data_IF_021143067365
#
_entry.id   IF_021143067365
#
_cell.length_a   1.000
_cell.length_b   1.000
_cell.length_c   1.000
_cell.angle_alpha   90.00
_cell.angle_beta   90.00
_cell.angle_gamma   90.00
#
_symmetry.space_group_name_H-M   'P 1'
#
loop_
_entity.id
_entity.type
_entity.pdbx_description
1 polymer ?
#
# COMPACT_ATOMS: atom_id res chain seq x y z
N UNK A 1 61.38 8.49 5.64
CA UNK A 1 60.56 8.75 4.40
C UNK A 1 59.50 8.62 4.52
N UNK A 2 58.59 9.52 4.17
CA UNK A 2 57.12 9.43 4.27
C UNK A 2 56.33 8.44 3.79
N UNK A 3 55.91 7.62 4.30
CA UNK A 3 55.14 6.40 3.24
C UNK A 3 53.94 7.11 2.47
N UNK A 4 54.15 6.95 0.95
CA UNK A 4 53.18 7.51 0.32
C UNK A 4 51.88 6.78 0.69
N UNK A 5 50.35 7.59 1.15
CA UNK A 5 49.47 7.29 0.89
C UNK A 5 48.81 6.24 0.05
N UNK A 6 48.32 5.54 0.41
CA UNK A 6 47.58 4.21 -0.49
C UNK A 6 46.58 5.14 -1.43
N UNK A 7 46.43 4.53 -2.71
CA UNK A 7 44.91 5.51 -3.49
C UNK A 7 44.03 4.95 -2.50
N UNK A 8 42.66 5.70 -2.40
CA UNK A 8 41.51 5.62 -1.60
C UNK A 8 40.75 4.15 -2.55
N UNK A 9 40.38 3.20 -1.78
CA UNK A 9 39.61 2.36 -2.44
C UNK A 9 38.34 2.26 -2.99
N UNK A 10 38.11 2.17 -3.99
CA UNK A 10 36.65 2.56 -4.92
C UNK A 10 35.44 2.00 -3.69
N UNK A 11 34.43 2.62 -4.05
CA UNK A 11 32.90 1.69 -3.07
C UNK A 11 32.77 0.62 -3.32
N UNK A 12 32.45 0.38 -4.63
CA UNK A 12 31.92 -1.09 -5.30
C UNK A 12 33.08 -2.20 -5.00
N UNK A 13 34.29 -1.58 -5.03
CA UNK A 13 35.67 -3.01 -4.80
C UNK A 13 35.43 -2.77 -3.16
N UNK A 14 35.23 -2.03 -2.31
CA UNK A 14 34.47 -2.35 -0.84
C UNK A 14 33.76 -2.85 -0.38
N UNK A 15 32.78 -2.99 -1.70
CA UNK A 15 30.94 -3.86 -1.76
C UNK A 15 31.36 -5.27 -1.60
N UNK A 16 32.29 -5.06 -3.27
CA UNK A 16 32.80 -6.72 -3.59
C UNK A 16 33.47 -7.35 -2.29
N UNK A 17 34.74 -7.02 -1.97
CA UNK A 17 35.03 -7.40 -0.68
C UNK A 17 34.32 -7.77 0.50
N UNK A 18 33.64 -6.75 1.02
CA UNK A 18 32.44 -7.07 1.99
C UNK A 18 31.57 -8.52 1.62
N UNK A 19 30.89 -8.37 0.37
CA UNK A 19 30.01 -9.42 0.13
C UNK A 19 30.94 -10.69 -0.25
N UNK A 20 32.23 -11.04 -0.20
CA UNK A 20 33.56 -11.92 -0.45
C UNK A 20 33.68 -12.28 1.18
N UNK A 21 33.69 -11.55 1.73
CA UNK A 21 34.29 -11.46 3.34
C UNK A 21 32.75 -12.13 4.45
N UNK A 22 31.68 -11.91 3.48
CA UNK A 22 30.65 -12.87 4.31
C UNK A 22 30.58 -13.90 3.67
N UNK A 23 30.95 -14.62 2.77
CA UNK A 23 30.65 -15.85 1.92
C UNK A 23 31.57 -16.38 2.30
N UNK A 24 32.84 -16.23 2.34
CA UNK A 24 34.13 -17.28 2.99
C UNK A 24 34.22 -17.20 4.09
N UNK A 25 33.69 -16.26 5.34
CA UNK A 25 33.41 -16.50 6.64
C UNK A 25 32.97 -17.64 7.37
N UNK A 26 33.41 -18.47 8.33
CA UNK A 26 32.98 -19.77 9.21
C UNK A 26 32.18 -19.49 10.28
N UNK A 27 32.14 -18.03 10.82
CA UNK A 27 31.16 -17.71 11.80
C UNK A 27 30.54 -16.03 11.22
N UNK A 28 30.25 -15.41 12.48
CA UNK A 28 29.31 -14.66 12.40
C UNK A 28 30.26 -13.28 11.47
N UNK A 29 29.67 -12.42 10.93
CA UNK A 29 30.25 -11.03 10.59
C UNK A 29 29.07 -10.01 10.45
N UNK A 30 30.14 -9.58 11.55
CA UNK A 30 30.25 -8.18 11.84
C UNK A 30 29.22 -6.82 10.58
N UNK A 31 28.49 -5.69 10.60
CA UNK A 31 28.60 -5.11 10.25
C UNK A 31 29.45 -3.75 10.06
N UNK A 32 29.74 -3.24 11.31
CA UNK A 32 30.49 -2.41 11.57
C UNK A 32 31.48 -2.71 13.10
N UNK A 33 32.33 -1.55 13.43
CA UNK A 33 32.79 -1.64 14.34
C UNK A 33 34.68 -2.38 14.46
N UNK A 34 35.01 -2.31 15.41
CA UNK A 34 36.40 -3.07 14.88
C UNK A 34 36.38 -4.78 15.02
N UNK A 35 37.00 -4.86 14.05
CA UNK A 35 36.68 -6.17 13.25
C UNK A 35 35.19 -6.35 11.91
N UNK A 36 34.82 -5.41 11.94
CA UNK A 36 33.26 -5.57 10.91
C UNK A 36 33.85 -5.31 9.44
N UNK A 37 32.99 -5.51 8.60
CA UNK A 37 33.04 -5.66 7.20
C UNK A 37 33.42 -3.88 6.97
N UNK A 38 32.45 -2.75 7.70
CA UNK A 38 32.55 -1.57 7.62
C UNK A 38 33.56 -0.84 9.01
N UNK A 39 34.43 -0.75 9.19
CA UNK A 39 35.51 -0.62 10.36
C UNK A 39 34.77 0.57 10.95
N UNK A 40 34.39 2.30 10.17
CA UNK A 40 34.44 3.28 10.05
C UNK A 40 33.07 3.51 9.88
N UNK A 41 32.03 4.05 10.27
CA UNK A 41 31.04 5.06 10.20
C UNK A 41 30.83 6.54 8.99
N UNK A 42 31.72 6.78 8.35
CA UNK A 42 32.27 7.66 7.73
C UNK A 42 32.76 7.30 6.06
N UNK A 43 32.81 8.42 5.10
CA UNK A 43 33.08 8.41 3.87
C UNK A 43 33.00 7.09 3.42
N UNK A 44 34.00 6.42 2.38
CA UNK A 44 33.59 5.21 1.07
C UNK A 44 33.14 4.06 2.27
N UNK A 45 33.32 3.59 3.39
CA UNK A 45 32.83 2.94 4.25
C UNK A 45 31.69 3.11 4.70
N UNK A 46 31.27 4.37 5.03
CA UNK A 46 29.52 4.45 5.22
C UNK A 46 28.78 4.21 3.64
N UNK A 47 29.32 4.47 2.71
CA UNK A 47 28.78 4.75 1.67
C UNK A 47 28.40 2.93 0.80
N UNK A 48 30.05 2.61 1.17
CA UNK A 48 29.38 0.70 0.91
C UNK A 48 28.85 0.21 2.08
N UNK A 49 28.72 0.26 3.28
CA UNK A 49 27.54 -0.09 4.16
C UNK A 49 26.24 0.47 3.94
N UNK A 50 25.86 1.67 3.11
CA UNK A 50 24.34 1.79 2.71
C UNK A 50 24.48 0.98 1.41
N UNK A 51 24.61 1.19 0.73
CA UNK A 51 25.16 0.02 -0.75
C UNK A 51 24.91 -0.87 -0.33
N UNK A 52 24.92 -1.53 0.71
CA UNK A 52 24.79 -3.00 0.86
C UNK A 52 24.18 -3.36 1.59
N UNK A 53 22.80 -2.09 2.46
CA UNK A 53 21.64 -2.27 3.25
C UNK A 53 20.46 -1.71 2.88
N UNK A 54 20.73 -0.66 1.90
CA UNK A 54 19.34 0.47 1.95
C UNK A 54 19.57 0.48 0.47
N UNK A 55 19.70 -0.28 -0.45
CA UNK A 55 19.54 -0.18 -2.04
C UNK A 55 18.55 -1.04 -1.83
N UNK A 56 17.86 -0.93 -3.17
CA UNK A 56 16.35 -1.39 -3.74
C UNK A 56 16.16 -2.34 -3.25
N UNK A 57 17.45 -3.51 -3.58
CA UNK A 57 17.49 -4.94 -3.46
C UNK A 57 18.67 -4.84 -2.62
N UNK A 58 18.47 -4.85 -1.43
CA UNK A 58 19.72 -5.28 0.20
C UNK A 58 20.52 -6.48 -0.49
N UNK A 59 21.47 -6.25 -0.33
CA UNK A 59 22.94 -7.02 -0.42
C UNK A 59 23.33 -7.99 0.39
N UNK A 60 22.83 -7.55 1.64
CA UNK A 60 23.33 -7.79 2.96
C UNK A 60 21.71 -7.76 3.37
N UNK A 61 21.56 -8.56 4.44
CA UNK A 61 20.79 -8.40 5.87
C UNK A 61 21.29 -8.76 7.21
N UNK A 62 20.43 -8.39 8.25
CA UNK A 62 20.91 -8.34 9.30
C UNK A 62 20.08 -9.53 9.62
N UNK A 63 20.80 -10.49 10.42
CA UNK A 63 20.36 -12.05 10.95
C UNK A 63 20.19 -11.78 12.55
N UNK A 64 21.21 -11.37 12.93
CA UNK A 64 21.05 -10.71 14.52
C UNK A 64 21.23 -9.25 15.23
N UNK A 65 21.19 -8.61 16.17
CA UNK A 65 21.67 -8.40 16.72
C UNK A 65 22.63 -8.33 17.97
N UNK A 66 23.71 -8.17 18.84
CA UNK A 66 24.31 -8.65 19.78
C UNK A 66 24.95 -7.21 20.50
N UNK A 67 24.09 -6.46 21.35
CA UNK A 67 24.32 -5.32 21.49
C UNK A 67 24.26 -4.14 20.49
N UNK A 68 25.63 -3.66 20.63
CA UNK A 68 25.65 -2.58 19.05
C UNK A 68 26.30 -3.67 17.82
N UNK A 69 26.58 -4.19 18.03
CA UNK A 69 26.89 -5.39 16.71
C UNK A 69 25.54 -5.70 16.16
N UNK A 70 25.61 -5.57 14.66
CA UNK A 70 25.05 -6.21 13.62
C UNK A 70 25.44 -7.37 12.92
N UNK A 71 25.06 -8.49 13.19
CA UNK A 71 24.88 -9.77 12.41
C UNK A 71 24.59 -9.72 11.58
N UNK A 72 26.09 -9.90 9.98
CA UNK A 72 24.72 -9.87 9.28
C UNK A 72 25.28 -11.02 8.00
N UNK A 73 24.36 -11.55 7.10
CA UNK A 73 24.37 -12.58 6.03
C UNK A 73 24.29 -12.21 4.25
N UNK A 74 24.37 -12.72 3.48
CA UNK A 74 23.83 -12.36 2.17
C UNK A 74 22.75 -13.06 1.88
N UNK A 75 22.06 -12.08 1.14
CA UNK A 75 21.05 -12.15 0.80
C UNK A 75 20.85 -12.60 -0.77
N UNK A 76 19.89 -13.02 -1.62
CA UNK A 76 19.82 -13.59 -2.41
C UNK A 76 20.32 -12.69 -4.01
N UNK A 77 20.25 -11.04 -3.16
CA UNK A 77 21.13 -10.12 -4.66
C UNK A 77 22.04 -10.44 -4.15
N UNK A 78 22.41 -10.35 -2.69
CA UNK A 78 24.51 -9.75 -2.58
C UNK A 78 24.88 -11.67 -3.33
N UNK A 79 24.02 -12.45 -2.94
CA UNK A 79 24.75 -13.89 -3.37
C UNK A 79 24.91 -13.71 -4.91
N UNK A 80 24.07 -13.48 -5.75
CA UNK A 80 23.91 -13.19 -7.05
C UNK A 80 25.04 -12.50 -7.90
N UNK A 81 25.18 -11.12 -7.29
CA UNK A 81 26.67 -10.67 -7.47
C UNK A 81 28.17 -11.25 -7.46
N UNK A 82 28.40 -12.22 -6.25
CA UNK A 82 29.20 -12.67 -6.19
C UNK A 82 29.80 -14.32 -6.21
N UNK A 83 28.45 -14.86 -7.31
CA UNK A 83 28.38 -16.35 -7.52
C UNK A 83 29.67 -16.79 -8.54
N UNK A 84 29.56 -15.62 -8.89
CA UNK A 84 30.94 -16.16 -10.20
C UNK A 84 32.56 -16.18 -9.82
N UNK A 85 32.17 -15.78 -8.63
CA UNK A 85 33.96 -15.51 -7.68
C UNK A 85 34.39 -16.49 -6.96
N UNK A 86 33.49 -17.50 -6.21
CA UNK A 86 33.30 -18.18 -5.26
C UNK A 86 33.67 -19.55 -6.00
N UNK A 87 34.70 -20.19 -5.23
CA UNK A 87 34.97 -21.92 -5.48
C UNK A 87 33.69 -22.57 -5.48
N UNK A 88 33.72 -23.83 -6.97
CA UNK A 88 32.38 -24.24 -6.78
C UNK A 88 31.80 -25.21 -5.81
N UNK A 89 32.72 -25.59 -4.37
CA UNK A 89 32.62 -26.33 -3.41
C UNK A 89 31.80 -25.72 -2.39
N UNK A 90 32.25 -24.39 -2.37
CA UNK A 90 31.31 -23.05 -1.65
C UNK A 90 29.82 -22.64 -2.27
N UNK A 91 29.96 -22.49 -3.37
CA UNK A 91 28.37 -21.91 -3.76
C UNK A 91 27.31 -23.07 -3.20
N UNK A 92 27.27 -24.52 -3.36
CA UNK A 92 25.90 -25.12 -2.20
C UNK A 92 25.73 -24.74 -1.26
N UNK A 93 26.86 -24.76 0.06
CA UNK A 93 26.06 -24.95 1.00
C UNK A 93 26.30 -23.15 0.97
N UNK A 94 26.48 -22.37 0.89
CA UNK A 94 25.94 -21.00 0.94
C UNK A 94 24.87 -20.48 0.47
N UNK A 95 24.56 -21.04 -1.10
CA UNK A 95 22.89 -20.91 -1.34
C UNK A 95 22.09 -21.28 -0.44
N UNK A 96 22.71 -22.99 0.22
CA UNK A 96 21.57 -23.65 1.20
C UNK A 96 20.99 -22.64 2.29
N UNK A 97 22.22 -21.99 2.96
CA UNK A 97 22.22 -20.98 4.26
C UNK A 97 21.50 -19.58 3.95
N UNK A 98 21.88 -19.65 2.41
CA UNK A 98 20.89 -17.93 2.10
C UNK A 98 19.13 -18.51 1.64
N UNK A 99 19.14 -19.76 0.79
CA UNK A 99 17.51 -20.04 0.86
C UNK A 99 17.01 -20.69 2.23
N UNK A 100 17.55 -21.24 3.16
CA UNK A 100 17.30 -21.38 4.78
C UNK A 100 16.40 -19.90 5.20
N UNK A 101 17.08 -19.24 5.35
CA UNK A 101 16.86 -17.53 5.25
C UNK A 101 15.98 -16.80 4.54
N UNK A 102 15.53 -16.98 3.87
CA UNK A 102 14.60 -16.29 2.93
C UNK A 102 13.23 -16.69 2.89
N UNK A 103 12.30 -15.95 3.16
CA UNK A 103 10.62 -15.92 2.69
C UNK A 103 10.43 -17.56 1.52
N UNK A 104 9.40 -18.18 1.87
CA UNK A 104 9.21 -19.21 1.09
C UNK A 104 9.30 -19.06 -0.47
N UNK A 105 8.31 -17.84 -0.89
CA UNK A 105 8.54 -17.20 -2.40
C UNK A 105 9.48 -17.01 -3.04
N UNK A 106 10.25 -16.40 -2.00
CA UNK A 106 11.29 -15.78 -2.52
C UNK A 106 12.63 -16.82 -3.08
N UNK A 107 12.55 -17.92 -2.13
CA UNK A 107 13.24 -19.19 -1.91
C UNK A 107 13.12 -20.07 -3.15
N UNK A 108 11.64 -20.01 -3.63
CA UNK A 108 11.92 -20.89 -4.46
C UNK A 108 12.96 -20.65 -6.12
N UNK A 109 12.32 -19.38 -6.33
CA UNK A 109 13.48 -18.30 -7.53
C UNK A 109 14.54 -18.70 -7.15
N UNK A 110 14.93 -17.93 -6.50
CA UNK A 110 16.56 -18.09 -5.61
C UNK A 110 17.33 -19.52 -6.05
N UNK A 111 16.73 -20.61 -5.45
CA UNK A 111 17.23 -21.78 -5.76
C UNK A 111 16.93 -22.07 -6.98
N UNK A 112 15.70 -22.14 -8.09
CA UNK A 112 16.03 -22.40 -9.40
C UNK A 112 16.79 -21.77 -9.89
N UNK A 113 17.11 -20.77 -9.95
CA UNK A 113 18.20 -19.15 -10.37
C UNK A 113 19.69 -19.92 -10.04
N UNK A 114 19.75 -20.50 -9.00
CA UNK A 114 21.15 -20.90 -8.76
C UNK A 114 21.42 -22.34 -9.29
N UNK A 115 20.46 -22.83 -9.04
CA UNK A 115 20.43 -24.52 -9.82
C UNK A 115 21.08 -24.46 -11.80
N UNK A 116 20.49 -23.38 -11.95
CA UNK A 116 19.99 -23.14 -13.47
C UNK A 116 21.67 -22.87 -14.12
N UNK A 117 22.36 -22.00 -12.73
CA UNK A 117 23.17 -21.45 -13.62
C UNK A 117 24.88 -22.62 -12.76
N UNK A 118 24.38 -22.90 -11.66
CA UNK A 118 25.30 -23.87 -10.83
C UNK A 118 24.80 -24.97 -10.81
N UNK A 119 24.76 -26.07 -11.56
CA UNK A 119 24.04 -27.79 -11.87
C UNK A 119 24.60 -28.23 -10.68
N UNK A 120 25.92 -27.95 -10.69
CA UNK A 120 26.77 -28.94 -9.57
C UNK A 120 26.35 -28.46 -7.71
N UNK A 121 25.60 -27.41 -8.00
CA UNK A 121 24.62 -27.22 -6.45
C UNK A 121 23.54 -28.14 -6.30
N UNK A 122 23.35 -28.78 -7.43
CA UNK A 122 21.42 -29.19 -7.75
C UNK A 122 21.57 -30.33 -6.25
N UNK A 123 22.22 -31.40 -6.08
CA UNK A 123 21.87 -32.19 -5.05
C UNK A 123 22.15 -31.50 -3.82
N UNK A 124 22.25 -30.85 -3.08
CA UNK A 124 22.15 -30.10 -1.80
C UNK A 124 20.89 -29.02 -1.97
N UNK A 125 20.75 -28.41 -3.22
CA UNK A 125 19.50 -27.12 -3.53
C UNK A 125 18.31 -28.24 -3.78
N UNK A 126 18.01 -29.19 -4.34
CA UNK A 126 16.75 -30.14 -4.96
C UNK A 126 15.99 -30.14 -3.72
N UNK A 127 16.24 -30.65 -2.99
CA UNK A 127 15.61 -31.48 -1.58
C UNK A 127 14.79 -29.64 -0.92
N UNK A 128 15.70 -28.86 -0.56
CA UNK A 128 14.70 -27.73 -0.42
C UNK A 128 14.26 -26.35 -0.94
N UNK A 129 14.73 -27.06 -2.40
CA UNK A 129 13.16 -26.53 -3.60
C UNK A 129 11.92 -27.68 -3.46
N UNK A 130 12.15 -28.72 -3.02
CA UNK A 130 10.64 -29.78 -2.35
C UNK A 130 9.85 -28.86 -1.28
N UNK A 131 10.97 -29.00 -0.68
CA UNK A 131 10.75 -28.62 0.81
C UNK A 131 9.69 -26.99 0.65
N UNK A 132 10.53 -26.58 -0.30
CA UNK A 132 9.28 -25.02 -0.55
C UNK A 132 8.23 -24.84 -1.01
N UNK A 133 8.61 -25.64 -2.19
CA UNK A 133 7.22 -25.71 -3.23
C UNK A 133 5.95 -26.66 -2.62
N UNK A 134 6.03 -27.17 -1.54
CA UNK A 134 5.00 -28.08 -0.97
C UNK A 134 4.78 -27.03 0.00
N UNK A 135 5.64 -26.08 0.76
CA UNK A 135 5.39 -24.96 1.91
C UNK A 135 4.23 -23.87 1.06
N UNK A 136 4.83 -23.74 -0.15
CA UNK A 136 4.14 -22.26 -1.10
C UNK A 136 2.55 -23.37 -1.39
N UNK A 137 2.06 -24.68 -1.80
CA UNK A 137 1.49 -25.18 -2.15
C UNK A 137 0.54 -25.30 -0.85
N UNK A 138 0.98 -25.54 0.47
CA UNK A 138 0.21 -25.49 1.46
C UNK A 138 -0.51 -24.13 1.84
N UNK A 139 0.16 -23.03 1.67
CA UNK A 139 -0.09 -22.06 1.89
C UNK A 139 -1.24 -20.92 1.01
N UNK A 140 -0.88 -21.41 0.11
CA UNK A 140 -1.61 -21.16 -1.06
C UNK A 140 -3.56 -22.11 -0.71
N UNK A 141 -2.89 -23.46 -0.83
CA UNK A 141 -4.05 -24.19 -0.46
C UNK A 141 -5.20 -23.35 0.89
N UNK A 142 -4.39 -22.90 1.99
CA UNK A 142 -5.00 -22.45 3.17
C UNK A 142 -5.87 -21.30 3.03
N UNK A 143 -5.54 -20.24 1.77
CA UNK A 143 -5.57 -19.09 2.09
C UNK A 143 -7.08 -19.27 0.62
N UNK A 144 -7.02 -20.53 0.09
CA UNK A 144 -8.22 -20.87 -0.95
C UNK A 144 -8.97 -21.04 0.23
N UNK A 145 -8.87 -21.70 0.97
CA UNK A 145 -10.00 -22.43 2.01
C UNK A 145 -10.46 -21.18 3.12
N UNK A 146 -9.84 -20.25 3.29
CA UNK A 146 -9.83 -18.82 4.18
C UNK A 146 -10.52 -18.03 3.49
N UNK A 147 -10.34 -18.39 1.51
CA UNK A 147 -11.23 -17.39 0.95
C UNK A 147 -13.09 -17.98 0.71
N UNK A 148 -13.30 -19.21 0.74
CA UNK A 148 -14.27 -19.97 0.63
C UNK A 148 -15.04 -19.82 2.33
N UNK A 149 -14.56 -19.89 2.65
CA UNK A 149 -15.21 -19.95 4.53
C UNK A 149 -15.58 -18.29 4.52
N UNK A 150 -14.80 -17.31 4.12
CA UNK A 150 -15.60 -15.71 3.92
C UNK A 150 -16.34 -15.51 3.37
N UNK A 151 -16.51 -16.36 2.21
CA UNK A 151 -17.87 -16.26 1.03
C UNK A 151 -18.61 -16.93 1.75
N UNK A 152 -18.73 -18.46 2.08
CA UNK A 152 -19.80 -18.71 3.22
C UNK A 152 -20.44 -17.96 4.01
N UNK A 153 -19.56 -17.41 4.74
CA UNK A 153 -19.97 -16.44 5.71
C UNK A 153 -20.62 -14.96 5.66
N UNK A 154 -20.38 -14.28 4.47
CA UNK A 154 -20.72 -13.51 3.90
C UNK A 154 -22.54 -14.07 3.13
N UNK A 155 -22.43 -15.01 2.49
CA UNK A 155 -24.00 -15.32 2.12
C UNK A 155 -24.66 -15.96 3.09
N UNK A 156 -24.21 -16.36 4.14
CA UNK A 156 -25.12 -16.36 5.89
C UNK A 156 -25.53 -15.50 6.13
N UNK A 157 -24.64 -14.17 5.92
CA UNK A 157 -24.98 -12.47 6.64
C UNK A 157 -26.00 -12.14 5.99
N UNK A 158 -26.16 -12.41 4.36
CA UNK A 158 -26.85 -11.76 3.35
C UNK A 158 -28.29 -12.60 3.52
N UNK A 159 -28.30 -13.74 4.00
CA UNK A 159 -29.32 -14.75 4.27
C UNK A 159 -30.34 -14.08 4.95
N UNK A 160 -29.79 -13.97 6.40
CA UNK A 160 -29.83 -13.08 7.35
C UNK A 160 -30.56 -11.60 7.49
N UNK A 161 -29.67 -10.59 6.48
CA UNK A 161 -30.29 -9.63 6.68
C UNK A 161 -31.21 -9.35 5.77
N UNK A 162 -31.84 -10.25 4.47
CA UNK A 162 -33.07 -10.50 3.41
C UNK A 162 -34.41 -11.26 4.44
N UNK A 163 -34.21 -11.91 5.66
CA UNK A 163 -34.62 -11.99 6.37
C UNK A 163 -35.53 -11.31 7.63
N UNK A 164 -34.11 -10.23 8.14
CA UNK A 164 -34.89 -8.94 8.53
C UNK A 164 -35.63 -8.01 8.28
N UNK A 165 -35.49 -7.49 6.99
CA UNK A 165 -36.08 -7.15 5.85
C UNK A 165 -37.51 -7.49 5.72
N UNK A 166 -37.60 -9.27 5.67
CA UNK A 166 -38.75 -9.57 5.76
C UNK A 166 -39.51 -9.12 6.89
N UNK A 167 -38.72 -9.37 7.76
CA UNK A 167 -39.60 -9.34 9.28
C UNK A 167 -39.98 -7.62 9.59
N UNK A 168 -39.15 -6.83 9.16
CA UNK A 168 -39.26 -5.86 9.27
C UNK A 168 -40.83 -5.03 8.60
N UNK A 169 -40.86 -5.70 7.09
CA UNK A 169 -41.83 -6.07 6.32
C UNK A 169 -43.44 -6.03 7.11
N UNK A 170 -43.26 -7.07 7.23
CA UNK A 170 -44.32 -8.18 8.40
C UNK A 170 -44.82 -6.93 9.71
N UNK A 171 -43.92 -6.51 10.28
CA UNK A 171 -44.23 -5.71 11.20
C UNK A 171 -44.73 -4.64 10.95
N UNK A 172 -44.33 -3.95 9.33
CA UNK A 172 -44.79 -2.91 9.11
C UNK A 172 -46.79 -2.92 8.59
N UNK A 173 -46.95 -3.98 7.91
CA UNK A 173 -48.17 -4.43 7.65
C UNK A 173 -48.86 -4.83 8.15
N UNK A 174 -48.37 -5.63 9.63
CA UNK A 174 -49.33 -5.88 10.70
C UNK A 174 -49.91 -4.56 11.33
N UNK A 175 -48.58 -3.07 11.81
CA UNK A 175 -49.03 -2.11 11.92
C UNK A 175 -50.51 -1.58 11.28
N UNK A 176 -50.25 -1.69 9.92
CA UNK A 176 -51.09 -0.83 9.30
C UNK A 176 -52.62 -1.38 9.27
N UNK A 177 -52.46 -2.86 9.28
CA UNK A 177 -53.64 -3.44 9.69
C UNK A 177 -54.30 -3.15 10.86
N UNK A 178 -54.05 -3.20 11.85
CA UNK A 178 -54.11 -2.58 13.33
C UNK A 178 -54.53 -1.51 12.78
N UNK A 179 -53.91 -0.51 12.67
CA UNK A 179 -54.37 0.95 12.48
C UNK A 179 -55.77 1.29 11.72
N UNK A 180 -55.76 0.23 10.58
CA UNK A 180 -57.09 -0.14 10.03
C UNK A 180 -57.99 -0.32 10.60
N UNK A 181 -58.24 -1.90 11.55
CA UNK A 181 -59.06 -2.29 12.25
C UNK A 181 -59.64 -0.89 13.47
N UNK A 182 -58.45 -0.39 14.09
CA UNK A 182 -58.73 1.11 14.74
C UNK A 182 -60.09 2.00 14.33
N UNK A 183 -59.30 2.58 13.25
CA UNK A 183 -60.18 3.41 12.61
C UNK A 183 -60.94 2.94 11.91
N UNK A 184 -61.92 1.57 11.66
CA UNK A 184 -63.37 1.13 11.22
C UNK A 184 -64.12 1.07 13.03
N UNK A 185 -63.47 0.59 13.59
CA UNK A 185 -64.16 1.06 15.27
C UNK A 185 -64.61 2.27 15.22
N UNK A 186 -64.25 3.58 14.94
CA UNK A 186 -64.06 4.80 14.99
C UNK A 186 -65.07 4.83 14.28
N UNK A 187 -65.85 4.25 13.62
CA UNK A 187 -67.34 5.14 12.89
C UNK A 187 -66.70 5.53 11.92
N UNK A 188 -65.28 5.65 11.26
CA UNK A 188 -64.91 6.08 10.05
C UNK A 188 -64.72 5.27 9.03
N UNK A 189 -64.69 5.79 7.51
CA UNK A 189 -64.35 4.72 6.39
C UNK A 189 -63.23 4.32 6.15
N UNK A 190 -62.45 3.33 6.20
CA UNK A 190 -61.55 2.44 5.73
C UNK A 190 -60.86 2.97 4.84
N UNK A 191 -62.02 3.38 3.54
CA UNK A 191 -61.31 4.14 2.66
C UNK A 191 -60.38 5.98 2.68
N UNK A 192 -61.01 6.83 4.08
CA UNK A 192 -60.47 7.68 4.55
C UNK A 192 -58.97 7.53 5.39
N UNK A 193 -58.44 6.23 5.53
CA UNK A 193 -56.90 5.98 6.15
C UNK A 193 -56.19 6.98 5.10
N UNK A 194 -55.33 8.28 5.65
CA UNK A 194 -54.23 8.81 4.93
C UNK A 194 -53.46 7.35 4.54
N UNK A 195 -53.08 7.06 3.29
CA UNK A 195 -52.52 6.49 2.42
C UNK A 195 -51.24 6.66 3.18
N UNK A 196 -49.92 5.98 3.38
CA UNK A 196 -48.94 6.28 4.71
C UNK A 196 -48.20 6.97 3.55
N UNK A 197 -48.09 8.71 3.70
CA UNK A 197 -47.24 9.13 2.63
C UNK A 197 -45.69 8.53 2.95
N UNK A 198 -45.58 8.29 1.75
CA UNK A 198 -44.54 7.70 1.76
C UNK A 198 -43.86 8.60 2.67
N UNK A 199 -42.62 8.00 4.01
CA UNK A 199 -42.38 8.88 4.79
C UNK A 199 -41.13 9.55 4.55
N UNK A 200 -41.48 10.58 3.19
CA UNK A 200 -40.28 11.25 3.12
C UNK A 200 -39.71 11.47 4.67
N UNK A 201 -38.48 10.73 5.33
CA UNK A 201 -38.00 10.85 5.91
C UNK A 201 -37.80 12.37 5.95
N UNK A 202 -38.67 13.28 7.26
CA UNK A 202 -38.72 14.98 6.80
C UNK A 202 -36.98 15.29 6.41
N UNK A 203 -37.11 15.53 5.36
CA UNK A 203 -35.67 15.64 5.22
C UNK A 203 -34.68 16.58 6.18
N UNK A 204 -34.17 16.16 6.83
CA UNK A 204 -34.48 16.42 8.57
C UNK A 204 -33.78 18.41 8.00
N UNK A 205 -35.58 19.29 8.33
CA UNK A 205 -35.81 20.67 8.52
C UNK A 205 -34.37 20.63 8.94
N UNK A 206 -33.53 21.90 8.25
CA UNK A 206 -32.69 22.37 8.63
C UNK A 206 -32.51 22.35 9.96
N UNK A 207 -31.84 21.78 11.15
CA UNK A 207 -32.53 21.36 12.01
C UNK A 207 -31.15 22.96 12.30
N UNK A 208 -31.84 23.82 13.05
CA UNK A 208 -31.59 25.35 12.59
C UNK A 208 -29.90 25.49 12.70
N UNK A 209 -29.76 25.08 12.14
CA UNK A 209 -27.70 24.57 11.32
C UNK A 209 -27.60 23.74 12.96
N UNK A 210 -27.54 22.50 12.68
CA UNK A 210 -26.70 21.45 14.00
C UNK A 210 -25.07 22.43 13.59
N UNK A 211 -24.92 22.89 15.27
CA UNK A 211 -23.56 24.24 14.88
C UNK A 211 -22.85 23.28 14.01
N UNK A 212 -22.19 23.69 13.07
CA UNK A 212 -21.30 23.54 12.13
C UNK A 212 -20.14 22.82 12.89
N UNK A 213 -20.70 21.29 12.07
CA UNK A 213 -19.89 20.07 12.84
C UNK A 213 -18.49 20.75 12.81
N UNK A 214 -18.30 21.07 14.71
CA UNK A 214 -17.09 21.90 14.97
C UNK A 214 -16.04 21.82 13.98
N UNK A 215 -15.33 22.74 13.41
CA UNK A 215 -14.99 23.39 12.08
C UNK A 215 -13.26 22.52 12.93
N UNK A 216 -13.36 20.69 12.13
CA UNK A 216 -11.82 20.41 12.14
C UNK A 216 -10.73 20.78 12.80
N UNK A 217 -10.42 20.74 13.73
CA UNK A 217 -8.87 21.58 14.80
C UNK A 217 -7.80 22.15 13.18
N UNK A 218 -7.30 22.78 13.50
CA UNK A 218 -6.40 23.09 12.47
C UNK A 218 -4.77 22.53 12.99
N UNK A 219 -4.34 21.96 12.00
CA UNK A 219 -3.10 20.82 12.50
C UNK A 219 -2.09 22.31 13.16
N UNK A 220 -1.75 21.75 14.63
CA UNK A 220 -0.75 22.37 15.17
C UNK A 220 0.51 22.51 14.88
N UNK A 221 0.76 21.05 14.46
CA UNK A 221 2.52 20.72 14.02
C UNK A 221 2.66 20.77 12.77
N UNK A 222 3.92 20.92 12.05
CA UNK A 222 4.21 19.96 11.15
C UNK A 222 4.07 18.34 11.15
N UNK A 223 4.18 17.56 12.06
CA UNK A 223 3.67 16.30 11.73
C UNK A 223 2.17 16.26 11.60
N UNK A 224 1.62 16.64 12.21
CA UNK A 224 -0.08 16.92 11.69
C UNK A 224 -0.18 17.46 10.28
N UNK A 225 0.09 18.73 9.50
CA UNK A 225 0.35 18.79 8.57
C UNK A 225 0.15 18.00 7.41
N UNK A 226 1.71 17.09 8.00
CA UNK A 226 2.46 16.49 6.84
C UNK A 226 1.64 14.93 6.77
N UNK A 227 0.86 14.16 7.95
CA UNK A 227 -0.33 13.17 7.89
C UNK A 227 -1.47 13.40 7.65
N UNK A 228 -1.69 15.01 7.04
CA UNK A 228 -2.97 14.76 6.60
C UNK A 228 -2.65 15.39 5.12
N UNK A 229 -1.20 15.63 4.65
CA UNK A 229 -1.00 15.56 2.98
C UNK A 229 -0.84 14.25 2.97
N UNK A 230 -0.79 13.49 3.70
CA UNK A 230 -0.61 11.63 3.22
C UNK A 230 -1.45 11.45 3.11
N UNK A 231 -2.27 11.87 3.71
CA UNK A 231 -4.14 11.00 3.78
C UNK A 231 -4.40 11.56 2.39
N UNK A 232 -3.95 12.56 2.54
CA UNK A 232 -5.34 13.80 0.83
C UNK A 232 -4.42 12.83 -0.45
N UNK A 233 -3.32 12.45 -0.23
CA UNK A 233 -2.52 11.64 -1.37
C UNK A 233 -3.16 10.13 -1.70
N UNK A 234 -3.09 9.53 -0.45
CA UNK A 234 -3.67 8.27 -0.50
C UNK A 234 -5.39 8.19 -0.65
N UNK A 235 -6.22 9.15 0.12
CA UNK A 235 -7.82 9.12 -0.39
C UNK A 235 -7.55 9.52 -2.11
N UNK A 236 -6.85 10.52 -2.69
CA UNK A 236 -7.24 11.16 -4.06
C UNK A 236 -6.65 9.88 -5.09
N UNK A 237 -5.34 9.29 -4.77
CA UNK A 237 -5.18 8.38 -5.44
C UNK A 237 -5.76 6.71 -5.66
N UNK A 238 -6.54 6.48 -4.16
CA UNK A 238 -7.17 5.93 -4.14
C UNK A 238 -9.07 6.01 -4.94
N UNK A 239 -9.11 7.16 -5.13
CA UNK A 239 -10.35 7.87 -6.00
C UNK A 239 -9.88 7.75 -7.30
N UNK A 240 -8.49 8.24 -7.85
CA UNK A 240 -8.45 8.04 -9.23
C UNK A 240 -8.22 6.28 -9.50
N UNK A 241 -7.91 5.61 -8.76
CA UNK A 241 -8.10 4.08 -9.04
C UNK A 241 -9.83 4.09 -9.18
N UNK A 242 -10.16 4.28 -8.60
CA UNK A 242 -12.01 3.96 -8.45
C UNK A 242 -12.62 4.74 -9.77
N UNK A 243 -12.22 5.95 -10.23
CA UNK A 243 -12.49 6.74 -11.30
C UNK A 243 -12.20 5.51 -12.37
N UNK A 244 -10.53 5.25 -12.94
CA UNK A 244 -10.44 4.82 -13.82
C UNK A 244 -10.50 3.29 -14.10
N UNK A 245 -11.34 2.72 -12.86
CA UNK A 245 -12.10 1.31 -13.48
C UNK A 245 -13.66 1.82 -13.34
N UNK A 246 -14.11 2.72 -12.88
CA UNK A 246 -15.94 3.13 -13.60
C UNK A 246 -16.05 2.62 -12.14
N UNK A 247 -16.15 2.27 -10.96
CA UNK A 247 -16.01 2.18 -10.11
C UNK A 247 -16.65 3.06 -9.20
N UNK A 248 -18.30 3.77 -9.42
CA UNK A 248 -19.03 4.34 -9.25
C UNK A 248 -19.40 4.26 -8.15
N UNK A 249 -20.01 3.63 -7.26
CA UNK A 249 -19.78 3.46 -5.70
C UNK A 249 -18.95 4.21 -4.50
N UNK A 250 -17.82 3.18 -5.22
CA UNK A 250 -16.19 3.66 -4.76
C UNK A 250 -16.15 5.14 -4.64
N UNK A 251 -16.22 5.64 -5.55
CA UNK A 251 -15.29 6.55 -5.83
C UNK A 251 -16.24 7.61 -5.05
N UNK A 252 -17.91 7.75 -5.50
CA UNK A 252 -18.50 8.96 -4.23
C UNK A 252 -18.59 8.78 -3.08
N UNK A 253 -18.02 7.50 -2.27
CA UNK A 253 -18.03 7.37 -1.26
C UNK A 253 -16.46 7.93 -0.85
N UNK A 254 -15.68 7.95 -1.53
CA UNK A 254 -14.57 8.30 -1.51
C UNK A 254 -14.32 9.52 -1.81
N UNK A 255 -14.84 10.56 -2.36
CA UNK A 255 -15.24 11.48 -2.53
C UNK A 255 -15.66 12.01 -1.29
N UNK A 256 -16.96 11.78 -1.23
CA UNK A 256 -17.82 12.46 0.23
C UNK A 256 -16.64 12.27 1.86
N UNK A 257 -15.64 11.30 1.66
CA UNK A 257 -14.64 11.41 2.73
C UNK A 257 -13.85 12.91 2.88
N UNK A 258 -13.37 12.87 0.89
CA UNK A 258 -13.02 14.10 0.80
C UNK A 258 -13.21 15.32 0.96
N UNK A 259 -14.46 15.22 0.80
CA UNK A 259 -15.27 16.37 1.17
C UNK A 259 -14.92 17.01 2.84
N UNK A 260 -14.51 16.02 3.26
CA UNK A 260 -14.95 15.71 5.38
C UNK A 260 -13.62 16.14 5.47
N UNK A 261 -12.51 16.52 5.07
CA UNK A 261 -11.20 17.10 5.08
C UNK A 261 -11.27 18.20 4.84
N UNK A 262 -11.10 19.06 5.95
CA UNK A 262 -11.37 20.70 6.06
C UNK A 262 -10.03 21.20 4.97
N UNK A 263 -10.72 22.16 4.16
CA UNK A 263 -9.52 22.77 3.00
C UNK A 263 -9.39 22.21 1.54
N UNK A 264 -9.62 20.57 1.58
CA UNK A 264 -9.74 19.84 0.64
C UNK A 264 -10.64 20.44 -0.87
N UNK A 265 -10.62 20.61 -1.55
CA UNK A 265 -11.46 21.47 -3.04
C UNK A 265 -10.97 20.71 -4.13
N UNK A 266 -12.09 20.53 -4.67
CA UNK A 266 -12.09 19.51 -6.33
C UNK A 266 -11.25 20.68 -7.43
N UNK A 267 -10.81 20.54 -8.20
CA UNK A 267 -10.66 21.17 -9.09
C UNK A 267 -10.90 20.88 -10.43
N UNK A 268 -11.60 21.44 -10.66
CA UNK A 268 -12.65 21.43 -11.82
C UNK A 268 -13.40 20.55 -11.52
N UNK A 269 -14.72 20.83 -12.77
CA UNK A 269 -16.05 19.24 -13.02
C UNK A 269 -15.57 18.91 -14.79
N UNK A 270 -16.11 17.56 -14.52
CA UNK A 270 -15.86 16.64 -16.03
C UNK A 270 -16.70 17.88 -16.71
N UNK A 271 -16.01 17.64 -17.87
CA UNK A 271 -16.63 18.66 -19.09
C UNK A 271 -16.56 20.43 -18.70
N UNK A 272 -15.87 20.52 -17.81
CA UNK A 272 -16.00 22.00 -17.64
C UNK A 272 -14.35 22.52 -18.51
N UNK A 273 -14.57 23.75 -19.28
CA UNK A 273 -13.52 24.50 -19.99
C UNK A 273 -12.59 25.62 -18.97
N UNK A 274 -11.24 25.17 -18.77
CA UNK A 274 -10.82 25.71 -17.84
C UNK A 274 -9.67 26.20 -18.81
N UNK A 275 -8.05 27.46 -18.64
CA UNK A 275 -7.75 27.85 -18.70
C UNK A 275 -6.34 26.71 -18.20
N UNK A 276 -5.21 26.00 -19.18
CA UNK A 276 -4.83 25.20 -18.64
C UNK A 276 -3.44 25.93 -17.81
N UNK A 277 -2.93 25.66 -16.42
CA UNK A 277 -2.06 25.43 -15.58
C UNK A 277 -1.31 24.30 -15.11
N UNK A 278 0.25 24.25 -15.31
CA UNK A 278 0.65 22.73 -15.11
C UNK A 278 1.37 22.70 -14.10
N UNK A 279 0.69 23.12 -12.84
CA UNK A 279 0.69 23.11 -11.55
C UNK A 279 -0.18 22.48 -11.22
N UNK A 280 -1.65 22.53 -11.31
CA UNK A 280 -2.39 21.96 -10.67
C UNK A 280 -3.45 21.07 -12.31
N UNK A 281 -3.37 20.97 -13.58
CA UNK A 281 -3.44 20.48 -14.18
C UNK A 281 -2.88 19.09 -14.97
N UNK A 282 -2.93 18.22 -15.51
CA UNK A 282 -2.56 17.31 -16.35
C UNK A 282 -2.70 16.88 -17.63
N UNK A 283 -2.30 17.08 -18.85
CA UNK A 283 -2.27 16.95 -19.89
C UNK A 283 -1.53 15.66 -20.84
N UNK A 284 -1.86 14.74 -21.65
CA UNK A 284 -1.23 13.96 -22.82
C UNK A 284 -0.70 14.02 -23.14
N UNK A 285 -1.44 15.50 -24.04
CA UNK A 285 -1.06 16.18 -25.51
C UNK A 285 -0.21 17.61 -24.53
N UNK A 286 0.80 18.11 -25.42
CA UNK A 286 1.66 19.35 -25.28
C UNK A 286 0.48 20.26 -25.34
N UNK A 287 0.18 21.31 -24.12
CA UNK A 287 -0.49 22.38 -24.03
C UNK A 287 0.64 23.60 -23.25
N UNK A 288 0.15 24.76 -23.51
CA UNK A 288 1.03 26.08 -22.97
C UNK A 288 0.16 26.94 -21.80
N UNK A 289 0.50 26.96 -21.06
CA UNK A 289 -0.17 27.65 -19.80
C UNK A 289 -1.01 28.84 -19.78
N UNK A 290 -2.40 28.79 -20.48
CA UNK A 290 -3.32 29.25 -20.82
C UNK A 290 -3.97 28.63 -21.67
N UNK A 291 -3.99 27.85 -22.17
CA UNK A 291 -4.66 26.79 -23.54
C UNK A 291 -5.74 26.71 -22.57
N UNK A 292 -7.15 27.06 -23.51
CA UNK A 292 -8.61 26.64 -23.10
C UNK A 292 -8.51 24.79 -23.01
N UNK A 293 -8.40 24.52 -22.10
CA UNK A 293 -8.52 22.92 -22.06
C UNK A 293 -9.65 22.13 -21.47
N UNK A 294 -10.75 20.77 -22.03
CA UNK A 294 -11.41 20.55 -21.29
C UNK A 294 -11.43 19.60 -20.01
N UNK A 295 -11.88 19.84 -18.73
CA UNK A 295 -11.38 18.68 -17.69
C UNK A 295 -12.08 17.13 -17.59
N UNK A 296 -11.33 16.31 -18.13
CA UNK A 296 -11.61 14.76 -18.16
C UNK A 296 -12.02 14.37 -16.92
N UNK A 297 -10.61 14.50 -16.34
CA UNK A 297 -10.94 14.23 -14.60
C UNK A 297 -10.76 15.31 -13.66
N UNK A 298 -11.56 15.51 -12.61
CA UNK A 298 -11.62 16.28 -11.59
C UNK A 298 -9.72 16.14 -10.77
N UNK A 299 -9.30 17.11 -10.10
CA UNK A 299 -8.38 16.63 -9.55
C UNK A 299 -8.55 17.20 -7.97
N UNK A 300 -7.46 17.33 -7.36
CA UNK A 300 -7.71 17.22 -5.94
C UNK A 300 -6.66 18.59 -5.54
N UNK A 301 -7.18 19.69 -4.82
CA UNK A 301 -6.56 20.41 -3.80
C UNK A 301 -6.71 20.55 -2.44
N UNK A 302 -5.41 20.50 -1.15
CA UNK A 302 -6.02 20.77 -0.31
C UNK A 302 -5.26 22.15 0.34
N UNK A 303 -5.86 23.25 0.29
CA UNK A 303 -5.98 24.50 0.82
C UNK A 303 -4.93 24.27 2.61
N UNK A 304 -3.83 24.94 2.25
CA UNK A 304 -3.57 25.10 3.77
C UNK A 304 -2.88 26.59 4.08
N UNK A 305 -2.67 27.04 5.67
CA UNK A 305 -2.17 28.21 5.17
C UNK A 305 -1.03 28.66 4.71
N UNK A 306 0.25 27.99 4.52
CA UNK A 306 1.02 28.35 3.54
C UNK A 306 1.33 28.08 2.34
N UNK A 307 1.03 27.32 2.11
CA UNK A 307 0.92 26.87 0.50
C UNK A 307 -0.65 25.99 0.16
N UNK A 308 -1.00 25.92 -1.25
CA UNK A 308 -2.13 25.46 -1.40
C UNK A 308 -1.16 23.53 -2.41
N UNK A 309 -1.83 22.91 -1.80
CA UNK A 309 -1.05 21.71 -1.99
C UNK A 309 -1.76 20.42 -2.88
N UNK A 310 -1.63 20.22 -3.77
CA UNK A 310 -2.17 19.57 -5.31
C UNK A 310 -2.09 17.45 -4.92
N UNK A 311 -3.24 17.46 -3.91
CA UNK A 311 -2.73 16.00 -3.89
C UNK A 311 -3.01 15.07 -5.27
N UNK A 312 -4.18 15.85 -6.24
CA UNK A 312 -3.91 14.90 -7.38
C UNK A 312 -4.40 16.33 -8.59
N UNK A 313 -3.50 15.84 -9.59
CA UNK A 313 -4.32 16.80 -10.75
C UNK A 313 -5.02 16.55 -11.42
N UNK A 314 -5.67 17.37 -11.97
CA UNK A 314 -6.60 17.58 -12.73
C UNK A 314 -6.63 16.84 -14.44
N UNK A 315 -6.92 15.84 -14.56
CA UNK A 315 -6.86 15.40 -16.12
C UNK A 315 -7.24 16.00 -17.26
N UNK A 316 -6.88 16.74 -17.85
CA UNK A 316 -7.32 17.66 -18.54
C UNK A 316 -6.86 17.47 -20.41
N UNK A 317 -7.60 17.77 -21.40
CA UNK A 317 -7.65 17.53 -22.87
C UNK A 317 -8.66 17.79 -24.12
N UNK A 318 -8.23 17.92 -24.98
CA UNK A 318 -9.27 18.58 -25.97
C UNK A 318 -10.34 17.49 -26.11
N UNK A 319 -11.69 17.86 -26.39
CA UNK A 319 -12.78 17.10 -26.56
C UNK A 319 -12.94 16.56 -27.75
#
# INVERSE_FOLDING_TARGET
MAKKPAAPVPVAELVRLALLNVANATGDVKLGGKGGLFPTASGPNKEAADACMTAAVPLLTVLRTEGKAQIVGLTPAGFERIAGELAEDKVGPLAKAIAAAAPAAARIEFIQSVIGRTPFAAPELTPLLEEAVAAEKAEQEARIEAAKKRREAEEIALAALERAKALLEERRRNRLDALRREYELEGAKATELPEPAPRVEPRPEPKAAAPAPASAPEPKTDEERDFRRYTADRLAAAWRDAWTDGKTEGRDYLETAMWNIRGMQMIGEPGQQIAFNGRVHESEQPAAPGDPLTVLRPGWLLKTDDEDYVALKAAVGDL
#
